data_IF_896518518528
#
_entry.id   IF_896518518528
#
_cell.length_a   1.000
_cell.length_b   1.000
_cell.length_c   1.000
_cell.angle_alpha   90.00
_cell.angle_beta   90.00
_cell.angle_gamma   90.00
#
_symmetry.space_group_name_H-M   'P 1'
#
loop_
_entity.id
_entity.type
_entity.pdbx_description
1 polymer ?
#
# COMPACT_ATOMS: atom_id res chain seq x y z
N UNK A 1 3.14 -36.90 -15.45
CA UNK A 1 3.88 -35.83 -16.02
C UNK A 1 3.45 -34.18 -15.07
N UNK A 2 2.52 -34.22 -14.47
CA UNK A 2 2.13 -33.47 -13.85
C UNK A 2 3.13 -32.97 -12.59
N UNK A 3 3.10 -34.12 -11.91
CA UNK A 3 4.04 -33.83 -10.69
C UNK A 3 5.39 -33.12 -10.90
N UNK A 4 6.34 -33.54 -12.21
CA UNK A 4 7.57 -32.67 -12.71
C UNK A 4 7.19 -31.28 -12.96
N UNK A 5 5.79 -31.17 -13.75
CA UNK A 5 5.78 -29.61 -13.81
C UNK A 5 5.29 -29.24 -12.76
N UNK A 6 4.51 -29.49 -11.52
CA UNK A 6 4.33 -28.84 -10.07
C UNK A 6 5.58 -28.69 -9.11
N UNK A 7 6.44 -29.98 -9.18
CA UNK A 7 8.08 -29.70 -9.27
C UNK A 7 9.07 -28.61 -9.19
N UNK A 8 8.65 -28.31 -10.87
CA UNK A 8 9.39 -27.28 -11.41
C UNK A 8 8.54 -25.76 -11.29
N UNK A 9 7.16 -25.51 -10.84
CA UNK A 9 6.48 -24.84 -10.30
C UNK A 9 6.90 -24.09 -9.47
N UNK A 10 7.21 -24.97 -8.12
CA UNK A 10 7.57 -24.66 -6.99
C UNK A 10 8.81 -23.72 -6.84
N UNK A 11 9.57 -24.50 -7.68
CA UNK A 11 11.37 -23.65 -7.22
C UNK A 11 10.81 -22.45 -8.59
N UNK A 12 10.37 -22.22 -9.07
CA UNK A 12 9.94 -21.02 -10.43
C UNK A 12 9.51 -19.94 -9.17
N UNK A 13 8.90 -20.14 -8.06
CA UNK A 13 8.04 -19.31 -7.15
C UNK A 13 9.02 -19.01 -6.05
N UNK A 14 9.81 -20.05 -6.05
CA UNK A 14 10.82 -19.92 -4.33
C UNK A 14 11.74 -19.05 -4.77
N UNK A 15 12.28 -18.76 -5.42
CA UNK A 15 13.67 -17.99 -6.16
C UNK A 15 13.15 -16.57 -6.05
N UNK A 16 14.31 -15.38 -5.71
CA UNK A 16 13.42 -14.02 -5.53
C UNK A 16 13.35 -13.07 -7.73
N UNK A 17 13.72 -14.08 -8.11
CA UNK A 17 13.34 -13.84 -9.73
C UNK A 17 12.07 -13.89 -9.88
N UNK A 18 10.56 -15.00 -9.07
CA UNK A 18 9.51 -14.82 -9.10
C UNK A 18 8.70 -13.82 -8.88
N UNK A 19 9.34 -13.52 -8.21
CA UNK A 19 8.48 -11.94 -7.33
C UNK A 19 8.73 -10.95 -8.10
N UNK A 20 10.42 -10.55 -8.48
CA UNK A 20 10.57 -9.79 -9.64
C UNK A 20 9.75 -9.67 -10.70
N UNK A 21 9.36 -11.33 -11.32
CA UNK A 21 8.76 -11.35 -12.56
C UNK A 21 6.97 -11.11 -12.24
N UNK A 22 6.73 -11.32 -10.90
CA UNK A 22 5.15 -11.17 -10.74
C UNK A 22 4.89 -9.51 -10.47
N UNK A 23 6.28 -8.79 -9.83
CA UNK A 23 6.35 -7.39 -9.72
C UNK A 23 6.30 -6.76 -11.30
N UNK A 24 7.49 -7.08 -12.14
CA UNK A 24 7.42 -6.31 -13.48
C UNK A 24 6.35 -7.31 -14.52
N UNK A 25 5.74 -8.22 -14.25
CA UNK A 25 4.58 -8.41 -14.98
C UNK A 25 3.30 -7.53 -14.34
N UNK A 26 3.08 -7.25 -13.35
CA UNK A 26 2.24 -6.50 -12.80
C UNK A 26 2.62 -5.17 -13.09
N UNK A 27 3.69 -4.51 -13.27
CA UNK A 27 3.92 -2.56 -14.12
C UNK A 27 4.14 -3.20 -15.33
N UNK A 28 4.30 -4.42 -15.92
CA UNK A 28 4.17 -4.15 -17.53
C UNK A 28 2.67 -4.67 -17.80
N UNK A 29 2.03 -5.52 -17.19
CA UNK A 29 0.48 -5.56 -17.48
C UNK A 29 0.00 -4.27 -17.21
N UNK A 30 0.19 -2.92 -15.95
CA UNK A 30 -0.17 -1.79 -15.71
C UNK A 30 0.38 -0.61 -16.73
N UNK A 31 1.63 -1.44 -17.64
CA UNK A 31 2.31 -0.02 -18.31
C UNK A 31 1.11 -0.69 -19.79
N UNK A 32 0.91 -2.10 -20.22
CA UNK A 32 0.41 -2.57 -21.27
C UNK A 32 -1.25 -1.99 -21.59
N UNK A 33 -1.86 -1.97 -20.01
CA UNK A 33 -3.42 -1.66 -19.92
C UNK A 33 -3.26 -0.46 -20.10
N UNK A 34 -2.31 0.48 -19.48
CA UNK A 34 -2.07 1.97 -19.30
C UNK A 34 -2.13 2.61 -20.54
N UNK A 35 -1.06 1.57 -21.27
CA UNK A 35 -1.35 1.99 -22.82
C UNK A 35 -2.56 1.87 -23.94
N UNK A 36 -3.61 0.87 -23.51
CA UNK A 36 -4.36 1.05 -23.78
C UNK A 36 -5.92 2.00 -23.41
N UNK A 37 -5.41 2.08 -22.29
CA UNK A 37 -6.23 3.27 -21.87
C UNK A 37 -6.20 4.29 -21.96
N UNK A 38 -4.82 4.91 -22.32
CA UNK A 38 -4.15 6.04 -23.42
C UNK A 38 -4.82 6.44 -24.84
N UNK A 39 -5.59 5.37 -25.29
CA UNK A 39 -5.90 6.00 -26.63
C UNK A 39 -6.74 6.57 -26.20
N UNK A 40 -8.02 5.89 -24.89
CA UNK A 40 -9.10 6.09 -25.06
C UNK A 40 -8.85 7.42 -24.25
N UNK A 41 -7.86 8.09 -23.24
CA UNK A 41 -8.11 8.63 -22.32
C UNK A 41 -7.16 10.23 -23.34
N UNK A 42 -6.70 9.79 -24.89
CA UNK A 42 -6.46 10.78 -25.54
C UNK A 42 -7.64 11.32 -25.96
N UNK A 43 -8.65 10.66 -26.26
CA UNK A 43 -10.19 11.09 -26.28
C UNK A 43 -10.69 11.96 -26.07
N UNK A 44 -11.17 11.64 -24.68
CA UNK A 44 -11.74 11.96 -23.99
C UNK A 44 -11.08 13.07 -22.10
N UNK A 45 -9.19 14.07 -22.86
CA UNK A 45 -8.80 14.42 -22.14
C UNK A 45 -8.53 13.83 -20.45
N UNK A 46 -7.28 13.08 -20.75
CA UNK A 46 -6.60 13.17 -20.05
C UNK A 46 -6.77 13.23 -18.02
N UNK A 47 -7.17 12.28 -18.04
CA UNK A 47 -7.27 12.25 -16.22
C UNK A 47 -6.51 10.93 -15.87
N UNK A 48 -6.04 11.47 -14.94
CA UNK A 48 -4.78 10.69 -14.04
C UNK A 48 -5.64 9.27 -13.57
N UNK A 49 -6.60 9.54 -13.14
CA UNK A 49 -7.82 8.60 -12.47
C UNK A 49 -7.86 7.08 -13.12
N UNK A 50 -7.81 6.39 -14.09
CA UNK A 50 -7.49 5.66 -14.63
C UNK A 50 -6.20 4.67 -14.34
N UNK A 51 -5.16 5.22 -14.00
CA UNK A 51 -3.87 5.37 -13.73
C UNK A 51 -4.01 4.93 -12.26
N UNK A 52 -4.50 5.56 -11.57
CA UNK A 52 -4.79 5.43 -9.90
C UNK A 52 -5.49 4.30 -9.82
N UNK A 53 -6.83 3.95 -10.30
CA UNK A 53 -7.23 2.98 -10.10
C UNK A 53 -6.52 1.31 -10.71
N UNK A 54 -5.99 1.33 -11.67
CA UNK A 54 -5.65 0.63 -12.18
C UNK A 54 -4.04 0.25 -10.89
N UNK A 55 -3.45 1.18 -10.40
CA UNK A 55 -2.61 0.84 -9.54
C UNK A 55 -3.12 0.38 -8.21
N UNK A 56 -4.67 0.61 -7.56
CA UNK A 56 -4.87 0.22 -6.72
C UNK A 56 -5.41 -1.27 -7.04
N UNK A 57 -6.16 -1.34 -8.04
CA UNK A 57 -6.62 -2.90 -8.71
C UNK A 57 -4.95 -3.64 -8.45
N UNK A 58 -3.62 -3.27 -9.17
CA UNK A 58 -2.85 -4.30 -9.41
C UNK A 58 -2.39 -4.41 -7.48
N UNK A 59 -2.55 -3.70 -6.96
CA UNK A 59 -1.98 -3.75 -5.92
C UNK A 59 -2.82 -4.82 -4.43
N UNK A 60 -4.43 -4.56 -4.44
CA UNK A 60 -4.53 -5.96 -4.10
C UNK A 60 -4.64 -7.22 -4.60
N UNK A 61 -4.59 -7.52 -6.24
CA UNK A 61 -4.38 -8.81 -7.12
C UNK A 61 -2.78 -9.02 -6.67
N UNK A 62 -1.58 -8.31 -6.82
CA UNK A 62 -0.68 -8.78 -6.30
C UNK A 62 -0.60 -9.23 -5.07
N UNK A 63 -1.27 -8.83 -3.69
CA UNK A 63 -1.04 -8.80 -2.53
C UNK A 63 -2.09 -10.46 -2.36
N UNK A 64 -2.97 -10.27 -2.99
CA UNK A 64 -4.25 -11.93 -3.10
C UNK A 64 -3.51 -12.60 -3.61
N UNK A 65 -2.83 -12.84 -4.99
CA UNK A 65 -1.88 -13.57 -5.75
C UNK A 65 -0.91 -14.33 -4.70
N UNK A 66 0.09 -13.02 -4.41
CA UNK A 66 0.44 -13.98 -3.20
C UNK A 66 0.67 -14.46 -2.15
N UNK A 67 -0.74 -14.33 -1.42
CA UNK A 67 -1.36 -15.31 0.00
C UNK A 67 -1.75 -16.73 -0.56
N UNK A 68 -2.36 -16.70 -2.41
CA UNK A 68 -2.87 -17.95 -2.71
C UNK A 68 -1.69 -18.73 -3.37
N UNK A 69 -0.03 -18.20 -3.86
CA UNK A 69 0.86 -18.82 -4.44
C UNK A 69 1.89 -19.63 -3.64
N UNK A 70 1.64 -18.46 -1.86
CA UNK A 70 2.29 -19.28 -0.65
C UNK A 70 1.28 -20.51 -0.17
N UNK A 71 0.07 -20.33 0.26
CA UNK A 71 -0.82 -21.49 0.42
C UNK A 71 -0.67 -22.24 -0.37
N UNK A 72 -0.71 -22.81 -1.45
CA UNK A 72 -0.43 -23.55 -2.67
C UNK A 72 0.71 -24.85 -2.35
N UNK A 73 1.87 -23.33 -2.39
CA UNK A 73 3.45 -23.59 -2.87
C UNK A 73 3.75 -24.19 -1.56
N UNK A 74 3.23 -24.08 -0.49
CA UNK A 74 4.12 -23.73 1.04
C UNK A 74 5.00 -23.19 1.24
N UNK A 75 5.18 -21.91 0.45
CA UNK A 75 6.45 -21.18 0.41
C UNK A 75 6.59 -20.81 2.63
N UNK A 76 7.35 -21.39 2.91
CA UNK A 76 7.19 -20.65 4.22
C UNK A 76 8.41 -19.26 4.30
N UNK A 77 7.16 -18.75 5.15
CA UNK A 77 7.17 -17.06 5.39
C UNK A 77 8.91 -16.60 5.34
N UNK A 78 9.58 -17.25 6.30
CA UNK A 78 11.79 -17.20 6.52
C UNK A 78 12.21 -17.03 4.79
N UNK A 79 11.59 -17.85 3.71
CA UNK A 79 11.84 -17.40 2.04
C UNK A 79 11.10 -16.65 1.79
N UNK A 80 9.88 -15.99 2.02
CA UNK A 80 8.78 -15.02 1.09
C UNK A 80 9.34 -13.40 1.89
N UNK A 81 10.76 -13.03 2.02
CA UNK A 81 11.32 -11.64 2.06
C UNK A 81 10.51 -10.13 1.72
N UNK A 82 9.94 -11.11 0.61
CA UNK A 82 8.90 -9.55 -0.14
C UNK A 82 7.58 -9.53 0.29
N UNK A 83 6.91 -10.22 1.29
CA UNK A 83 5.54 -10.59 1.41
C UNK A 83 5.09 -9.66 1.89
N UNK A 84 5.87 -8.58 2.84
CA UNK A 84 5.58 -7.15 2.97
C UNK A 84 5.49 -5.67 2.48
N UNK A 85 6.77 -6.45 1.80
CA UNK A 85 7.10 -4.81 0.93
C UNK A 85 6.53 -5.07 -0.43
N UNK A 86 5.34 -6.33 -0.78
CA UNK A 86 4.83 -5.86 -2.23
C UNK A 86 3.85 -5.26 -2.34
N UNK A 87 2.76 -5.19 -1.46
CA UNK A 87 1.76 -4.33 -1.39
C UNK A 87 2.28 -2.39 -1.64
N UNK A 88 3.64 -2.28 -0.77
CA UNK A 88 4.21 -0.98 -0.80
C UNK A 88 4.80 -0.72 -2.43
N UNK A 89 5.44 -1.86 -2.43
CA UNK A 89 6.38 -1.83 -4.10
C UNK A 89 5.44 -1.29 -5.44
N UNK A 90 4.49 -1.84 -5.03
CA UNK A 90 3.62 -2.36 -6.31
C UNK A 90 2.86 -1.07 -6.70
N UNK A 91 2.09 -0.32 -4.98
CA UNK A 91 1.86 1.14 -5.06
C UNK A 91 2.90 1.81 -5.18
N UNK A 92 4.21 2.35 -4.96
CA UNK A 92 4.99 3.17 -5.39
C UNK A 92 5.24 2.54 -7.07
N UNK A 93 5.45 1.42 -7.50
CA UNK A 93 5.33 1.48 -8.70
C UNK A 93 4.39 2.33 -10.08
N UNK A 94 3.01 1.83 -8.92
CA UNK A 94 1.86 2.69 -9.65
C UNK A 94 1.56 3.54 -9.76
N UNK A 95 1.78 4.29 -8.40
CA UNK A 95 2.28 6.32 -8.77
C UNK A 95 3.49 6.59 -8.89
N UNK A 96 4.56 5.86 -9.36
CA UNK A 96 5.88 6.18 -10.44
C UNK A 96 5.23 5.98 -11.65
N UNK A 97 4.56 5.08 -12.60
CA UNK A 97 3.68 5.50 -13.60
C UNK A 97 2.92 6.58 -13.86
N UNK A 98 2.04 7.09 -12.97
CA UNK A 98 1.13 7.49 -12.39
C UNK A 98 2.18 9.31 -12.93
N UNK A 99 2.84 9.38 -12.00
CA UNK A 99 3.79 10.70 -11.80
C UNK A 99 4.30 11.17 -13.26
N UNK A 100 4.82 9.89 -14.60
CA UNK A 100 5.36 10.19 -15.36
C UNK A 100 4.64 10.52 -16.89
N UNK A 101 3.60 10.09 -16.49
CA UNK A 101 2.36 10.04 -17.52
C UNK A 101 1.79 11.60 -17.39
N UNK A 102 1.98 12.62 -15.97
CA UNK A 102 1.51 13.57 -15.67
C UNK A 102 2.53 14.72 -16.03
N UNK A 103 3.61 14.69 -16.17
CA UNK A 103 5.00 15.69 -16.39
C UNK A 103 5.43 16.00 -17.79
N UNK A 104 4.57 14.92 -18.66
CA UNK A 104 4.32 15.24 -20.53
C UNK A 104 3.69 16.33 -21.08
N UNK A 105 2.73 16.72 -19.89
CA UNK A 105 1.72 17.81 -20.35
C UNK A 105 2.06 19.12 -19.91
N UNK A 106 2.70 19.25 -21.19
CA UNK A 106 2.97 21.17 -21.05
C UNK A 106 1.71 21.55 -21.59
N UNK A 107 0.64 22.77 -20.65
CA UNK A 107 -0.22 22.97 -20.98
C UNK A 107 -0.14 24.44 -20.93
N UNK A 108 -0.38 24.83 -22.21
CA UNK A 108 -0.47 26.28 -22.98
C UNK A 108 -1.65 27.70 -22.44
N UNK A 109 -0.74 27.85 -21.00
CA UNK A 109 -2.32 28.10 -20.34
C UNK A 109 -2.99 29.78 -21.66
N UNK A 110 -3.85 29.51 -21.06
CA UNK A 110 -4.79 31.10 -21.79
C UNK A 110 -4.82 32.28 -21.06
N UNK A 111 -4.27 32.87 -20.59
CA UNK A 111 -4.21 33.95 -20.26
C UNK A 111 -3.33 33.82 -18.64
N UNK A 112 -2.64 34.62 -18.08
CA UNK A 112 -2.20 34.11 -16.45
C UNK A 112 -2.92 34.76 -15.64
N UNK A 113 -3.85 33.39 -14.95
CA UNK A 113 -5.21 34.09 -13.55
C UNK A 113 -3.78 34.43 -12.61
N UNK A 114 -3.56 35.55 -12.10
CA UNK A 114 -2.82 35.70 -10.56
C UNK A 114 -3.09 35.30 -9.30
N UNK A 115 -3.07 34.15 -9.45
CA UNK A 115 -3.82 33.54 -7.86
C UNK A 115 -2.34 33.56 -7.18
N UNK A 116 -1.52 34.65 -6.80
CA UNK A 116 -0.09 34.50 -6.09
C UNK A 116 -0.27 33.77 -4.72
N UNK A 117 -0.89 32.89 -4.20
CA UNK A 117 -0.66 31.86 -3.10
C UNK A 117 0.17 30.35 -3.88
N UNK A 118 1.56 30.46 -2.85
CA UNK A 118 1.99 29.53 -2.83
C UNK A 118 1.37 28.03 -2.70
N UNK A 119 1.41 27.16 -3.72
CA UNK A 119 0.55 26.08 -3.61
C UNK A 119 1.68 24.94 -3.12
N UNK A 120 1.20 24.28 -1.73
CA UNK A 120 1.98 22.63 -1.20
C UNK A 120 1.26 21.61 -1.94
N UNK A 121 2.10 20.46 -1.83
CA UNK A 121 2.03 19.20 -2.06
C UNK A 121 1.07 19.03 -0.84
N UNK A 122 0.43 19.64 0.39
CA UNK A 122 -0.61 19.50 1.12
C UNK A 122 -1.89 20.42 0.98
N UNK A 123 -2.26 21.15 -0.25
CA UNK A 123 -2.95 22.25 0.23
C UNK A 123 -4.39 21.49 -0.62
N UNK A 124 -4.13 20.49 -1.41
CA UNK A 124 -5.50 19.55 -2.17
C UNK A 124 -5.82 18.24 -1.21
N UNK A 125 -5.09 17.60 -0.52
CA UNK A 125 -6.04 16.39 -0.05
C UNK A 125 -6.54 16.90 1.45
N UNK A 126 -7.57 15.71 1.52
CA UNK A 126 -8.31 15.99 2.55
C UNK A 126 -7.44 15.58 3.81
N UNK A 127 -7.67 16.32 4.86
CA UNK A 127 -6.37 16.72 6.33
C UNK A 127 -6.33 15.46 6.89
N UNK A 128 -7.43 14.70 6.97
CA UNK A 128 -8.26 13.48 7.69
C UNK A 128 -7.41 12.40 6.77
N UNK A 129 -7.30 11.94 6.12
CA UNK A 129 -6.54 10.93 4.98
C UNK A 129 -5.04 11.65 5.20
N UNK A 130 -4.29 12.74 5.02
CA UNK A 130 -3.02 12.87 5.19
C UNK A 130 -2.61 12.52 6.74
N UNK A 131 -3.26 12.95 7.86
CA UNK A 131 -3.44 12.21 8.98
C UNK A 131 -3.19 11.28 9.47
N UNK A 132 -4.06 10.21 8.54
CA UNK A 132 -4.53 9.00 9.13
C UNK A 132 -3.15 8.13 8.11
N UNK A 133 -2.98 8.86 7.16
CA UNK A 133 -2.08 8.06 6.23
C UNK A 133 -0.40 8.21 6.84
N UNK A 134 -0.18 9.41 7.09
CA UNK A 134 1.42 9.85 8.04
C UNK A 134 1.33 8.82 9.26
N UNK A 135 0.16 8.44 9.94
CA UNK A 135 0.20 8.08 11.06
C UNK A 135 0.22 6.15 11.36
N UNK A 136 -0.42 6.24 10.15
CA UNK A 136 -0.16 4.33 9.94
C UNK A 136 0.97 4.28 9.50
N UNK A 137 1.69 5.29 8.13
CA UNK A 137 3.35 5.11 8.19
C UNK A 137 4.43 5.30 9.36
N UNK A 138 4.07 6.16 10.02
CA UNK A 138 4.84 6.45 11.25
C UNK A 138 4.88 4.80 12.22
N UNK A 139 3.73 4.54 12.62
CA UNK A 139 3.45 3.26 13.13
C UNK A 139 4.51 2.28 12.70
N UNK A 140 4.30 2.01 11.14
CA UNK A 140 4.88 0.51 10.60
C UNK A 140 6.26 0.94 10.43
N UNK A 141 6.54 2.50 10.63
CA UNK A 141 8.34 2.48 10.75
C UNK A 141 8.33 1.52 11.89
N UNK A 142 8.15 2.29 13.08
CA UNK A 142 7.97 1.94 14.26
C UNK A 142 8.40 0.59 14.55
N UNK A 143 7.02 -0.20 14.71
CA UNK A 143 6.93 -1.60 14.56
C UNK A 143 8.01 -1.98 13.69
N UNK A 144 8.50 -1.83 12.61
CA UNK A 144 9.85 -2.37 11.59
C UNK A 144 11.05 -2.13 12.56
N UNK A 145 11.33 -0.88 12.74
CA UNK A 145 12.37 -0.41 13.88
C UNK A 145 12.30 -1.27 15.40
N UNK A 146 11.19 -1.66 16.08
CA UNK A 146 11.01 -2.96 16.95
C UNK A 146 11.29 -3.96 17.09
N UNK A 147 10.54 -4.60 16.03
CA UNK A 147 10.79 -5.79 15.65
C UNK A 147 12.07 -6.53 14.95
N UNK A 148 12.92 -5.20 14.45
CA UNK A 148 13.70 -5.32 13.72
C UNK A 148 14.96 -5.46 14.81
N UNK A 149 15.25 -4.80 15.68
CA UNK A 149 15.50 -5.06 16.83
C UNK A 149 15.81 -5.93 17.84
N UNK A 150 14.71 -6.37 18.09
CA UNK A 150 14.46 -7.73 18.55
C UNK A 150 14.78 -9.28 17.97
N UNK A 151 15.19 -8.99 16.35
CA UNK A 151 15.41 -9.82 15.75
C UNK A 151 16.50 -10.99 15.56
N UNK A 152 16.50 -11.86 15.52
CA UNK A 152 18.00 -12.69 15.61
C UNK A 152 18.12 -13.49 14.13
N UNK A 153 19.38 -13.95 13.75
CA UNK A 153 19.93 -14.35 12.85
C UNK A 153 19.61 -15.82 12.84
N UNK A 154 19.11 -16.51 11.62
CA UNK A 154 18.88 -17.69 11.34
C UNK A 154 20.35 -18.59 11.05
N UNK A 155 20.38 -19.72 10.83
CA UNK A 155 21.57 -20.43 10.32
C UNK A 155 22.29 -19.98 8.84
N UNK A 156 21.24 -19.18 7.78
CA UNK A 156 21.59 -18.65 6.87
C UNK A 156 21.91 -17.05 6.82
N UNK A 157 22.25 -16.30 8.40
CA UNK A 157 22.21 -14.96 8.73
C UNK A 157 21.55 -14.21 8.51
N UNK A 158 19.77 -14.72 7.93
CA UNK A 158 18.82 -14.05 8.34
C UNK A 158 17.91 -13.49 9.41
N UNK A 159 17.93 -12.47 9.63
CA UNK A 159 17.02 -12.19 10.73
C UNK A 159 15.62 -11.57 10.23
N UNK A 160 15.00 -13.56 10.79
CA UNK A 160 13.60 -13.84 10.66
C UNK A 160 13.07 -14.92 12.42
N UNK A 161 14.13 -14.39 12.90
CA UNK A 161 13.67 -15.51 14.19
C UNK A 161 13.52 -14.36 15.51
N UNK A 162 12.54 -14.98 16.28
CA UNK A 162 13.21 -14.63 18.07
C UNK A 162 13.23 -15.58 18.60
N UNK A 163 13.42 -15.85 19.80
CA UNK A 163 14.29 -16.74 20.61
C UNK A 163 13.39 -16.20 21.49
N UNK A 164 13.08 -17.66 22.39
CA UNK A 164 11.87 -17.62 23.65
C UNK A 164 12.95 -18.43 24.73
N UNK A 165 14.16 -18.55 25.07
CA UNK A 165 14.85 -19.47 25.46
C UNK A 165 14.48 -20.85 25.77
N UNK A 166 14.58 -21.66 26.48
CA UNK A 166 14.26 -23.30 26.71
C UNK A 166 12.53 -23.45 25.86
N UNK A 167 11.72 -22.26 25.48
CA UNK A 167 10.65 -22.65 24.68
C UNK A 167 10.90 -22.76 22.94
N UNK A 168 12.32 -22.70 22.85
CA UNK A 168 12.60 -22.55 21.33
C UNK A 168 12.61 -21.14 20.49
N UNK A 169 12.12 -21.09 19.64
CA UNK A 169 12.23 -20.22 18.27
C UNK A 169 11.11 -20.16 17.13
N UNK A 170 10.34 -18.80 16.99
CA UNK A 170 9.43 -18.96 15.83
C UNK A 170 9.69 -17.69 14.75
N UNK A 171 9.59 -17.89 13.67
CA UNK A 171 9.66 -16.91 12.51
C UNK A 171 8.94 -15.68 12.74
N UNK A 172 9.48 -14.58 13.01
CA UNK A 172 9.38 -12.78 13.39
C UNK A 172 9.68 -12.14 12.01
N UNK A 173 8.99 -11.18 12.58
CA UNK A 173 9.37 -10.35 11.60
C UNK A 173 10.21 -9.33 11.61
N UNK A 174 11.52 -9.90 11.29
CA UNK A 174 12.91 -8.91 11.43
C UNK A 174 13.15 -8.01 10.46
N UNK A 175 14.57 -8.21 10.17
CA UNK A 175 15.26 -7.12 9.65
C UNK A 175 15.23 -7.47 7.65
N UNK A 176 15.09 -8.90 7.78
CA UNK A 176 15.16 -9.67 6.28
C UNK A 176 13.48 -8.97 5.54
N UNK A 177 12.68 -9.13 6.74
CA UNK A 177 11.34 -8.11 6.36
C UNK A 177 10.96 -6.67 6.04
N UNK A 178 11.83 -6.01 6.96
CA UNK A 178 12.23 -4.57 7.11
C UNK A 178 12.87 -4.06 6.31
N UNK A 179 13.83 -4.26 6.68
CA UNK A 179 14.15 -3.61 5.84
C UNK A 179 13.88 -3.45 3.64
N UNK A 180 12.93 -4.51 3.36
CA UNK A 180 12.42 -4.34 1.79
C UNK A 180 10.95 -3.42 2.28
N UNK A 181 10.75 -3.53 3.65
CA UNK A 181 9.83 -2.60 3.34
C UNK A 181 9.69 -1.03 3.66
N UNK A 182 11.11 -1.24 4.28
CA UNK A 182 11.58 0.41 4.72
C UNK A 182 11.78 1.33 3.04
N UNK A 183 12.82 0.34 2.29
CA UNK A 183 13.48 0.39 1.13
C UNK A 183 11.40 0.73 0.01
N UNK A 184 10.89 0.37 -0.01
CA UNK A 184 9.91 0.22 -0.53
C UNK A 184 8.92 1.45 -0.14
N UNK A 185 8.79 1.71 1.39
CA UNK A 185 8.03 2.60 1.81
C UNK A 185 8.97 4.00 1.75
N UNK A 186 10.22 4.46 1.45
CA UNK A 186 10.87 5.49 1.33
C UNK A 186 10.76 6.16 -0.35
N UNK A 187 10.86 4.70 -1.25
CA UNK A 187 10.06 5.00 -2.53
C UNK A 187 8.76 5.55 -2.44
N UNK A 188 7.84 5.06 -2.09
CA UNK A 188 6.59 5.44 -1.88
C UNK A 188 5.94 6.53 -1.45
N UNK A 189 6.41 6.85 -0.34
CA UNK A 189 7.09 8.50 0.09
C UNK A 189 7.22 9.47 -0.90
N UNK A 190 8.63 9.20 -1.30
CA UNK A 190 8.96 10.18 -2.51
C UNK A 190 7.82 10.33 -3.49
N UNK A 191 7.54 8.93 -4.18
CA UNK A 191 6.80 9.08 -5.16
C UNK A 191 5.46 9.99 -5.28
N UNK A 192 4.79 10.07 -3.97
CA UNK A 192 3.70 10.15 -3.71
C UNK A 192 3.71 11.96 -3.37
N UNK A 193 5.08 12.59 -2.76
CA UNK A 193 4.93 13.76 -2.37
C UNK A 193 5.40 14.34 -3.84
N UNK A 194 5.83 13.98 -4.83
CA UNK A 194 6.09 14.34 -6.24
C UNK A 194 5.11 14.41 -7.25
N UNK A 195 4.03 13.09 -7.02
CA UNK A 195 2.91 13.20 -7.78
C UNK A 195 2.03 14.44 -7.18
N UNK A 196 1.75 14.67 -5.32
CA UNK A 196 1.16 16.19 -5.21
C UNK A 196 1.49 16.86 -5.67
N UNK A 197 3.01 17.00 -5.34
CA UNK A 197 3.05 18.82 -5.93
C UNK A 197 2.98 18.55 -7.54
N UNK A 198 3.30 17.59 -8.40
CA UNK A 198 2.61 17.83 -10.02
C UNK A 198 1.33 17.76 -9.84
N UNK A 199 0.18 17.72 -8.89
CA UNK A 199 -1.26 18.03 -8.84
C UNK A 199 -0.95 19.58 -8.68
N UNK A 200 -0.64 19.89 -7.55
CA UNK A 200 -0.58 20.94 -7.17
C UNK A 200 0.02 22.38 -8.25
N UNK A 201 0.84 21.84 -8.95
CA UNK A 201 1.61 22.64 -9.86
C UNK A 201 1.19 23.68 -10.81
N UNK A 202 0.36 22.78 -11.64
CA UNK A 202 -0.29 23.98 -13.01
C UNK A 202 -1.55 24.98 -12.60
N UNK A 203 -1.27 26.17 -13.13
CA UNK A 203 -2.22 27.47 -13.31
C UNK A 203 -3.56 27.03 -13.41
N UNK A 204 -4.25 27.31 -12.88
CA UNK A 204 -6.47 27.18 -13.98
C UNK A 204 -6.17 27.67 -15.08
N UNK A 205 -6.86 27.10 -15.66
CA UNK A 205 -7.11 27.15 -17.26
C UNK A 205 -7.97 28.53 -17.23
N UNK A 206 -8.66 29.30 -16.03
CA UNK A 206 -9.46 30.58 -16.18
C UNK A 206 -10.48 30.17 -15.06
N UNK A 207 -10.70 31.73 -15.03
CA UNK A 207 -11.83 32.15 -13.51
C UNK A 207 -13.28 31.13 -13.14
N UNK A 208 -13.98 30.84 -14.63
CA UNK A 208 -15.30 30.22 -14.70
C UNK A 208 -14.66 28.58 -14.38
N UNK A 209 -13.62 28.24 -14.68
CA UNK A 209 -13.24 26.68 -14.40
C UNK A 209 -12.76 26.30 -12.85
N UNK A 210 -12.66 27.43 -12.18
CA UNK A 210 -11.37 27.24 -10.52
C UNK A 210 -12.12 25.91 -9.77
N UNK A 211 -13.29 26.39 -9.63
CA UNK A 211 -14.22 25.22 -8.71
C UNK A 211 -14.22 23.41 -8.87
N UNK A 212 -14.46 23.41 -10.42
CA UNK A 212 -14.78 22.30 -11.18
C UNK A 212 -13.03 21.67 -11.09
N UNK A 213 -12.31 22.39 -11.64
CA UNK A 213 -10.62 22.10 -11.12
C UNK A 213 -9.71 21.62 -9.92
N UNK A 214 -10.51 22.57 -9.13
CA UNK A 214 -9.82 22.57 -7.59
C UNK A 214 -10.84 20.80 -7.15
N UNK A 215 -11.90 20.98 -7.91
CA UNK A 215 -12.66 19.21 -6.97
C UNK A 215 -11.94 18.34 -7.40
N UNK A 216 -11.40 18.17 -9.56
CA UNK A 216 -10.69 16.91 -9.60
C UNK A 216 -9.53 17.11 -8.72
N UNK A 217 -8.75 17.86 -8.88
CA UNK A 217 -7.06 18.19 -8.42
C UNK A 217 -7.63 17.44 -6.98
N UNK A 218 -8.39 17.68 -5.83
CA UNK A 218 -8.74 16.70 -4.51
C UNK A 218 -9.06 15.47 -4.94
N UNK A 219 -9.62 14.91 -5.72
CA UNK A 219 -10.12 13.69 -6.01
C UNK A 219 -8.93 12.95 -6.29
N UNK A 220 -8.33 13.30 -7.24
CA UNK A 220 -6.96 12.78 -7.78
C UNK A 220 -5.88 12.90 -6.50
N UNK A 221 -5.83 13.97 -5.78
CA UNK A 221 -4.85 13.91 -4.67
C UNK A 221 -4.88 13.03 -3.26
N UNK A 222 -6.64 13.03 -3.17
CA UNK A 222 -7.05 11.75 -2.40
C UNK A 222 -7.41 10.57 -2.86
N UNK A 223 -7.37 10.42 -3.71
CA UNK A 223 -7.10 8.77 -4.46
C UNK A 223 -5.38 8.51 -4.54
N UNK A 224 -4.58 9.46 -4.54
CA UNK A 224 -2.98 9.20 -4.33
C UNK A 224 -2.96 8.90 -2.76
N UNK A 225 -3.55 9.39 -1.92
CA UNK A 225 -3.00 9.26 -0.72
C UNK A 225 -4.12 8.01 -0.28
N UNK A 226 -5.01 7.49 -0.85
CA UNK A 226 -5.74 6.78 -0.86
C UNK A 226 -4.94 5.50 -0.89
N UNK A 227 -4.23 5.17 -2.24
CA UNK A 227 -3.60 4.10 -2.93
C UNK A 227 -2.26 3.95 -1.52
N UNK A 228 -1.70 5.13 -1.18
CA UNK A 228 -0.48 5.00 -0.43
C UNK A 228 -0.89 4.37 0.90
N UNK A 229 -2.14 4.91 1.52
CA UNK A 229 -2.34 4.40 3.05
C UNK A 229 -2.85 3.01 2.71
N UNK A 230 -3.84 2.89 2.35
CA UNK A 230 -4.15 1.31 2.01
C UNK A 230 -3.01 0.20 1.61
N UNK A 231 -1.75 0.78 0.74
CA UNK A 231 -1.06 -0.02 0.60
C UNK A 231 -0.08 -0.50 2.09
N UNK A 232 -0.04 0.59 2.76
CA UNK A 232 1.05 0.86 3.79
C UNK A 232 0.19 0.04 5.12
N UNK A 233 -1.28 0.05 5.04
CA UNK A 233 -2.21 -0.23 6.29
C UNK A 233 -2.17 -2.10 5.31
N UNK A 234 -1.74 -2.49 4.16
CA UNK A 234 -1.73 -3.85 4.28
C UNK A 234 -0.28 -4.45 4.66
N UNK A 235 0.98 -3.90 4.63
CA UNK A 235 2.25 -4.02 5.00
C UNK A 235 2.23 -4.08 6.59
N UNK A 236 1.32 -3.41 7.14
CA UNK A 236 1.72 -2.90 8.47
C UNK A 236 0.84 -4.31 9.49
N UNK A 237 -0.61 -4.46 8.63
CA UNK A 237 -1.62 -5.44 8.86
C UNK A 237 -0.94 -6.45 8.62
N UNK A 238 0.12 -7.08 7.93
CA UNK A 238 0.44 -8.29 7.94
C UNK A 238 1.53 -8.32 9.10
N UNK A 239 2.31 -7.35 9.34
CA UNK A 239 3.67 -7.53 9.87
C UNK A 239 2.65 -7.82 11.18
N UNK A 240 1.67 -6.97 12.01
CA UNK A 240 1.37 -6.97 13.37
C UNK A 240 1.05 -8.61 13.32
N UNK A 241 -0.30 -9.00 12.28
CA UNK A 241 -0.79 -9.99 12.41
C UNK A 241 0.10 -11.63 12.42
N UNK A 242 1.47 -11.28 12.20
CA UNK A 242 2.32 -12.52 11.97
C UNK A 242 3.08 -12.17 13.54
N UNK A 243 3.53 -10.82 13.95
CA UNK A 243 4.23 -10.76 15.58
C UNK A 243 2.80 -10.97 16.38
N UNK A 244 1.85 -11.05 16.44
CA UNK A 244 0.91 -11.06 17.14
C UNK A 244 0.46 -13.04 17.47
N UNK A 245 0.21 -13.37 15.86
CA UNK A 245 0.61 -14.61 15.88
C UNK A 245 1.60 -15.95 16.94
N UNK A 246 2.57 -14.96 16.48
CA UNK A 246 3.91 -15.69 17.27
C UNK A 246 3.68 -15.17 19.12
N UNK A 247 3.33 -14.33 19.22
CA UNK A 247 3.00 -13.98 21.00
C UNK A 247 1.53 -14.76 21.23
N UNK A 248 0.72 -14.92 20.76
CA UNK A 248 -0.43 -15.89 21.18
C UNK A 248 0.04 -17.44 20.66
N UNK A 249 1.22 -17.73 20.49
CA UNK A 249 1.65 -19.06 20.35
C UNK A 249 2.59 -18.87 21.65
N UNK A 250 3.17 -18.11 22.04
CA UNK A 250 4.28 -18.29 23.43
C UNK A 250 3.46 -18.10 24.71
N UNK A 251 2.68 -18.28 24.51
CA UNK A 251 1.63 -18.65 26.38
C UNK A 251 1.61 -19.97 26.29
N UNK A 252 2.48 -20.74 26.30
CA UNK A 252 2.59 -21.62 27.15
C UNK A 252 1.53 -22.71 26.29
N UNK A 253 1.78 -24.07 26.66
CA UNK A 253 0.84 -25.68 26.67
C UNK A 253 1.17 -26.03 27.65
N UNK A 254 -0.19 -26.34 28.92
CA UNK A 254 0.30 -27.67 30.02
C UNK A 254 -0.18 -28.70 28.87
N UNK A 255 1.21 -29.70 30.18
CA UNK A 255 0.82 -30.92 29.58
C UNK A 255 0.22 -31.69 30.77
N UNK A 256 -0.47 -32.64 30.64
CA UNK A 256 -1.28 -32.75 32.00
C UNK A 256 -0.18 -33.64 32.57
N UNK A 257 0.59 -33.45 33.67
CA UNK A 257 1.30 -34.63 34.41
C UNK A 257 2.81 -33.95 34.39
N UNK A 258 3.32 -33.06 33.41
CA UNK A 258 4.33 -32.27 33.45
C UNK A 258 4.75 -30.90 34.14
N UNK A 259 3.34 -30.31 33.83
CA UNK A 259 3.37 -28.76 34.36
C UNK A 259 3.06 -27.75 33.64
N UNK A 260 2.92 -26.52 33.58
CA UNK A 260 2.93 -25.32 32.79
C UNK A 260 3.96 -25.03 32.51
N UNK A 261 4.34 -24.81 31.38
CA UNK A 261 5.35 -23.79 30.64
C UNK A 261 4.99 -22.35 30.46
N UNK A 262 5.39 -21.97 31.36
CA UNK A 262 4.78 -20.48 30.46
C UNK A 262 6.25 -19.73 30.13
N UNK A 263 6.56 -18.97 28.96
CA UNK A 263 7.39 -18.60 28.70
C UNK A 263 7.81 -17.22 27.71
N UNK A 264 7.03 -16.18 28.61
CA UNK A 264 7.07 -14.52 28.49
C UNK A 264 5.41 -14.27 28.94
N UNK A 265 5.32 -14.01 30.27
CA UNK A 265 3.88 -13.11 30.52
C UNK A 265 3.61 -11.88 30.14
N UNK A 266 5.01 -10.95 29.26
CA UNK A 266 4.63 -9.76 29.39
C UNK A 266 4.07 -9.67 27.68
N UNK A 267 4.56 -10.51 26.72
CA UNK A 267 4.77 -9.95 25.26
C UNK A 267 2.90 -10.55 25.16
N UNK A 268 3.04 -12.43 25.68
CA UNK A 268 1.68 -13.02 25.19
C UNK A 268 0.14 -12.44 25.81
N UNK A 269 -0.07 -11.26 26.60
CA UNK A 269 -1.01 -10.58 26.93
C UNK A 269 -1.12 -9.38 25.66
N UNK A 270 -0.45 -9.04 25.43
CA UNK A 270 -0.73 -8.40 24.26
C UNK A 270 -0.75 -8.42 22.86
N UNK A 271 -0.06 -9.52 21.97
CA UNK A 271 -0.39 -10.56 21.08
C UNK A 271 -1.57 -10.45 20.11
N UNK A 272 -2.62 -11.30 21.24
CA UNK A 272 -4.17 -11.20 20.95
C UNK A 272 -4.27 -10.24 19.71
N UNK A 273 -4.38 -8.56 20.76
CA UNK A 273 -4.43 -7.62 20.67
C UNK A 273 -4.09 -7.05 19.42
N UNK A 274 -2.90 -7.38 19.06
CA UNK A 274 -2.00 -6.75 18.05
C UNK A 274 -2.45 -7.87 16.24
N UNK A 275 -2.50 -9.43 16.73
CA UNK A 275 -3.65 -9.96 15.61
C UNK A 275 -4.36 -9.00 15.45
N UNK A 276 -5.75 -8.80 16.26
CA UNK A 276 -6.68 -8.22 15.92
C UNK A 276 -6.94 -7.01 15.22
N UNK A 277 -6.20 -6.11 15.37
CA UNK A 277 -5.48 -4.96 15.03
C UNK A 277 -4.81 -4.78 13.70
N UNK A 278 -3.80 -6.26 13.29
CA UNK A 278 -3.66 -6.79 11.86
C UNK A 278 -4.71 -7.25 11.25
N UNK A 279 -5.51 -7.73 11.26
CA UNK A 279 -6.67 -8.07 10.90
C UNK A 279 -7.48 -7.34 10.15
N UNK A 280 -8.02 -6.16 11.26
CA UNK A 280 -8.61 -5.07 10.84
C UNK A 280 -8.06 -4.15 9.82
N UNK A 281 -6.56 -3.71 9.95
CA UNK A 281 -5.29 -3.07 8.76
C UNK A 281 -5.66 -3.71 7.78
N UNK A 282 -5.23 -5.11 7.74
CA UNK A 282 -5.85 -5.63 6.40
C UNK A 282 -6.96 -5.40 5.73
N UNK A 283 -7.78 -5.85 6.38
CA UNK A 283 -9.42 -5.11 5.97
C UNK A 283 -9.62 -3.84 5.60
N UNK A 284 -9.31 -2.79 6.44
CA UNK A 284 -9.42 -1.29 5.99
C UNK A 284 -8.31 -0.81 4.75
N UNK A 285 -7.55 -1.53 4.67
CA UNK A 285 -6.56 -1.35 3.11
C UNK A 285 -6.87 -2.01 2.19
N UNK A 286 -7.34 -2.92 1.89
CA UNK A 286 -8.47 -3.86 0.79
C UNK A 286 -9.46 -3.01 0.41
N UNK A 287 -10.22 -2.63 1.56
CA UNK A 287 -11.29 -1.59 1.38
C UNK A 287 -11.29 -0.46 0.84
N UNK A 288 -9.87 0.24 1.01
CA UNK A 288 -9.66 1.43 0.99
C UNK A 288 -9.42 1.74 -0.73
N UNK A 289 -8.99 0.32 -1.01
CA UNK A 289 -7.86 0.22 -2.45
C UNK A 289 -8.66 -0.15 -3.74
N UNK A 290 -9.70 -0.79 -2.95
CA UNK A 290 -10.86 -1.45 -3.69
C UNK A 290 -12.12 -0.26 -4.21
N UNK A 291 -11.68 0.47 -2.84
CA UNK A 291 -13.13 2.02 -3.32
C UNK A 291 -12.32 2.61 -4.12
N UNK A 292 -10.68 3.04 -4.32
CA UNK A 292 -10.46 3.80 -5.43
C UNK A 292 -10.39 3.00 -6.70
N UNK A 293 -10.27 1.91 -7.01
CA UNK A 293 -10.16 0.68 -7.89
C UNK A 293 -11.54 0.98 -8.96
N UNK A 294 -12.61 0.42 -7.89
CA UNK A 294 -14.08 1.49 -8.45
C UNK A 294 -14.77 2.25 -8.92
N UNK A 295 -13.16 3.23 -8.32
CA UNK A 295 -13.93 5.33 -8.22
C UNK A 295 -14.80 5.48 -7.57
N UNK A 296 -15.06 4.76 -6.23
CA UNK A 296 -16.07 5.45 -5.33
C UNK A 296 -15.80 6.56 -4.52
N UNK A 297 -14.43 6.72 -4.83
CA UNK A 297 -13.38 7.93 -4.23
C UNK A 297 -14.24 9.30 -5.10
N UNK A 298 -14.57 8.92 -5.81
CA UNK A 298 -15.34 9.94 -7.41
C UNK A 298 -16.96 10.65 -6.37
N UNK A 299 -17.30 9.89 -5.67
CA UNK A 299 -18.69 10.04 -5.84
C UNK A 299 -18.62 10.84 -4.47
N UNK A 300 -18.59 12.39 -4.18
CA UNK A 300 -19.77 13.22 -3.78
C UNK A 300 -20.26 13.95 -4.30
N UNK A 301 -21.42 13.46 -2.63
CA UNK A 301 -23.07 14.21 -3.23
C UNK A 301 -22.70 15.11 -4.29
N UNK A 302 -24.16 15.51 -4.98
CA UNK A 302 -24.36 17.02 -6.14
C UNK A 302 -24.90 17.59 -4.65
N UNK A 303 -23.67 19.20 -5.02
CA UNK A 303 -24.14 20.27 -4.05
C UNK A 303 -25.82 20.32 -4.29
N UNK A 304 -26.46 20.11 -3.48
CA UNK A 304 -27.85 21.20 -4.02
C UNK A 304 -27.69 22.28 -4.65
N UNK A 305 -27.57 21.91 -6.13
CA UNK A 305 -28.20 23.26 -6.92
C UNK A 305 -28.66 24.37 -6.10
N UNK A 306 -27.71 25.72 -5.81
CA UNK A 306 -29.22 26.73 -4.96
C UNK A 306 -29.84 26.72 -5.83
N UNK A 307 -31.35 27.00 -5.54
CA UNK A 307 -32.46 26.86 -6.20
C UNK A 307 -32.04 28.52 -6.32
N UNK A 308 -31.81 29.18 -7.47
CA UNK A 308 -32.00 30.35 -8.67
C UNK A 308 -33.53 30.85 -7.36
N UNK A 309 -33.26 31.29 -6.28
CA UNK A 309 -34.65 32.44 -6.07
C UNK A 309 -34.62 33.48 -7.17
N UNK A 310 -35.83 33.56 -7.39
CA UNK A 310 -36.51 34.16 -8.74
C UNK A 310 -35.97 35.63 -8.66
N UNK A 311 -35.70 35.76 -9.60
CA UNK A 311 -35.22 37.63 -10.41
C UNK A 311 -37.00 37.57 -10.43
N UNK A 312 -37.58 38.03 -9.32
CA UNK A 312 -39.03 38.74 -9.07
C UNK A 312 -38.94 40.42 -9.62
N UNK A 313 -39.31 40.95 -10.85
CA UNK A 313 -39.51 42.66 -10.68
C UNK A 313 -38.51 42.67 -11.85
#
# INVERSE_FOLDING_TARGET
>A
MWDKVLERWTWAFAEPIGTVVVAVAAVVGILLLSRRTRHLARAQGRSVAPVLRLAAAAVVVAWGVDLVVRAIASVGLEDAWWTFALPVAVAAGGLGVATLLRGRGVRRTGTPTMVGVRRAWWTFPSRGLLWTGTAITLVLIVVTLVCGGVSLPDERGRFVRVDFGDAGWATFYGWTFGIPVLVGLAALVAVTVILLSRIAAPAFLGPSTVARERRERRVAADSVLAVSAGAVALALGGALFLVGAVGSSSGGVGIPGVGEFSWTPGYSVFAPFLRWVGWALLLAGNVVLLSVAAGATAVVRPEAMPLRAGVST
#
